data_IF_551543521502
#
_entry.id   IF_551543521502
#
_cell.length_a   1.000
_cell.length_b   1.000
_cell.length_c   1.000
_cell.angle_alpha   90.00
_cell.angle_beta   90.00
_cell.angle_gamma   90.00
#
_symmetry.space_group_name_H-M   'P 1'
#
loop_
_entity.id
_entity.type
_entity.pdbx_description
1 polymer ?
#
# COMPACT_ATOMS: atom_id res chain seq x y z
N UNK A 1 -44.88 -94.20 -17.84
CA UNK A 1 -44.73 -94.40 -16.75
C UNK A 1 -43.64 -93.34 -15.91
N UNK A 2 -43.87 -93.33 -14.84
CA UNK A 2 -43.37 -91.82 -13.82
C UNK A 2 -42.66 -90.99 -14.50
N UNK A 3 -42.47 -89.85 -13.28
CA UNK A 3 -43.21 -89.41 -12.12
C UNK A 3 -42.83 -87.97 -11.57
N UNK A 4 -43.41 -87.22 -11.29
CA UNK A 4 -42.98 -86.07 -9.99
C UNK A 4 -41.85 -85.64 -10.20
N UNK A 5 -42.53 -84.12 -10.07
CA UNK A 5 -42.02 -83.39 -8.93
C UNK A 5 -42.10 -81.91 -9.66
N UNK A 6 -43.13 -80.99 -9.02
CA UNK A 6 -43.37 -79.30 -9.11
C UNK A 6 -42.18 -79.43 -7.90
N UNK A 7 -41.05 -78.16 -8.26
CA UNK A 7 -40.30 -77.79 -6.68
C UNK A 7 -41.05 -76.33 -6.60
N UNK A 8 -41.79 -75.94 -5.34
CA UNK A 8 -42.24 -74.39 -5.06
C UNK A 8 -40.72 -73.56 -5.48
N UNK A 9 -40.82 -72.45 -5.78
CA UNK A 9 -40.08 -71.29 -5.38
C UNK A 9 -40.50 -70.49 -5.07
N UNK A 10 -39.80 -70.19 -3.63
CA UNK A 10 -39.89 -69.13 -2.92
C UNK A 10 -39.54 -67.94 -3.37
N UNK A 11 -40.15 -67.08 -3.89
CA UNK A 11 -39.90 -65.64 -3.71
C UNK A 11 -39.33 -64.76 -2.54
N UNK A 12 -38.80 -64.65 -1.73
CA UNK A 12 -38.51 -63.53 -0.54
C UNK A 12 -37.88 -62.46 -1.31
N UNK A 13 -39.01 -61.44 -1.37
CA UNK A 13 -39.02 -60.21 -1.51
C UNK A 13 -37.72 -59.59 0.11
N UNK A 14 -36.92 -58.79 -0.88
CA UNK A 14 -36.01 -57.77 0.04
C UNK A 14 -36.02 -56.56 -0.33
N UNK A 15 -37.17 -55.94 0.44
CA UNK A 15 -37.19 -54.49 0.08
C UNK A 15 -36.46 -53.87 0.72
N UNK A 16 -35.13 -53.12 -0.44
CA UNK A 16 -33.90 -52.12 0.60
C UNK A 16 -34.93 -51.24 0.22
N UNK A 17 -34.91 -50.59 1.80
CA UNK A 17 -35.32 -49.15 1.92
C UNK A 17 -33.82 -48.10 1.74
N UNK A 18 -33.77 -47.84 0.19
CA UNK A 18 -33.06 -46.33 0.06
C UNK A 18 -33.20 -45.52 1.30
N UNK A 19 -32.52 -45.48 1.87
CA UNK A 19 -32.72 -44.12 2.76
C UNK A 19 -31.88 -43.41 2.32
N UNK A 20 -32.26 -42.43 1.43
CA UNK A 20 -32.06 -41.00 0.99
C UNK A 20 -31.82 -39.95 1.97
N UNK A 21 -30.55 -40.35 2.89
CA UNK A 21 -30.22 -38.94 3.42
C UNK A 21 -29.70 -37.76 2.94
N UNK A 22 -30.64 -37.06 2.36
CA UNK A 22 -30.17 -35.58 2.24
C UNK A 22 -29.52 -35.17 2.93
N UNK A 23 -28.32 -35.44 2.63
CA UNK A 23 -27.21 -34.76 3.37
C UNK A 23 -27.35 -32.79 3.24
N UNK A 24 -27.71 -32.64 3.89
CA UNK A 24 -27.29 -30.65 3.76
C UNK A 24 -25.80 -30.81 3.35
N UNK A 25 -25.73 -30.57 1.97
CA UNK A 25 -24.54 -30.21 1.06
C UNK A 25 -24.63 -28.31 2.02
N UNK A 26 -23.51 -28.57 3.19
CA UNK A 26 -23.45 -27.19 3.95
C UNK A 26 -21.88 -26.48 3.37
N UNK A 27 -22.63 -25.67 2.20
CA UNK A 27 -21.67 -24.95 1.28
C UNK A 27 -20.52 -24.92 2.15
N UNK A 28 -19.18 -25.21 1.31
CA UNK A 28 -18.07 -24.84 1.80
C UNK A 28 -17.86 -23.29 1.07
N UNK A 29 -18.45 -22.11 1.86
CA UNK A 29 -18.35 -20.87 1.87
C UNK A 29 -16.58 -21.02 1.40
N UNK A 30 -15.71 -20.94 0.50
CA UNK A 30 -14.65 -20.69 0.18
C UNK A 30 -14.18 -19.78 1.88
N UNK A 31 -13.56 -20.09 3.42
CA UNK A 31 -12.95 -19.44 3.94
C UNK A 31 -12.48 -18.18 3.45
N UNK A 32 -12.51 -16.54 4.04
CA UNK A 32 -11.64 -15.83 3.38
C UNK A 32 -10.15 -16.24 3.89
N UNK A 33 -9.39 -16.28 3.30
CA UNK A 33 -7.77 -16.28 2.62
C UNK A 33 -7.32 -15.57 2.02
N UNK A 34 -7.06 -14.13 2.37
CA UNK A 34 -6.49 -13.33 1.40
C UNK A 34 -5.45 -14.02 1.08
N UNK A 35 -4.40 -13.53 -0.28
CA UNK A 35 -3.41 -13.80 -0.42
C UNK A 35 -1.53 -13.35 0.22
N UNK A 36 -1.06 -14.25 1.07
CA UNK A 36 0.21 -13.22 1.70
C UNK A 36 1.13 -12.96 0.72
N UNK A 37 1.44 -11.80 0.47
CA UNK A 37 2.51 -11.28 0.17
C UNK A 37 3.25 -10.86 0.76
N UNK A 38 4.60 -11.38 0.01
CA UNK A 38 6.30 -10.63 0.61
C UNK A 38 6.56 -9.80 0.17
N UNK A 39 6.53 -8.49 0.12
CA UNK A 39 8.13 -7.23 -0.13
C UNK A 39 9.33 -7.88 -0.40
N UNK A 40 9.73 -8.08 -1.75
CA UNK A 40 11.32 -8.42 -2.23
C UNK A 40 11.76 -6.74 -1.31
N UNK A 41 12.75 -6.54 -0.36
CA UNK A 41 13.58 -5.95 0.28
C UNK A 41 14.92 -6.18 -0.54
N UNK A 42 15.01 -4.75 -1.49
CA UNK A 42 16.81 -4.66 -2.50
C UNK A 42 17.78 -4.62 -1.27
N UNK A 43 18.83 -5.51 -2.18
CA UNK A 43 19.91 -5.34 -1.32
C UNK A 43 20.26 -4.14 -0.50
N UNK A 44 21.07 -3.39 0.49
CA UNK A 44 21.27 -2.77 1.10
C UNK A 44 20.12 -1.86 2.11
N UNK A 45 18.57 -2.02 1.66
CA UNK A 45 17.98 -1.79 2.84
C UNK A 45 17.25 -2.43 3.94
N UNK A 46 17.32 -1.42 5.11
CA UNK A 46 16.82 -2.57 6.02
C UNK A 46 15.59 -3.37 6.35
N UNK A 47 15.02 -3.86 6.87
CA UNK A 47 13.66 -4.64 6.88
C UNK A 47 12.91 -3.88 6.96
N UNK A 48 11.85 -3.67 6.64
CA UNK A 48 10.55 -2.66 6.38
C UNK A 48 9.96 -3.21 7.45
N UNK A 49 9.35 -2.06 8.48
CA UNK A 49 8.70 -2.13 9.28
C UNK A 49 6.80 -1.87 8.87
N UNK A 50 6.64 -3.52 8.80
CA UNK A 50 4.89 -3.84 8.57
C UNK A 50 4.59 -4.06 9.69
N UNK A 51 3.22 -2.97 9.96
CA UNK A 51 2.47 -3.23 11.57
C UNK A 51 1.69 -4.55 11.21
N UNK A 52 1.38 -4.94 12.37
CA UNK A 52 1.00 -6.53 12.71
C UNK A 52 -0.68 -6.39 12.18
N UNK A 53 -1.28 -5.47 12.38
CA UNK A 53 -2.43 -5.24 12.18
C UNK A 53 -2.86 -4.86 10.72
N UNK A 54 -1.89 -4.52 9.84
CA UNK A 54 -1.87 -3.98 8.60
C UNK A 54 -0.75 -5.25 7.57
N UNK A 55 -1.08 -6.77 8.03
CA UNK A 55 0.10 -7.64 6.89
C UNK A 55 -0.26 -7.34 5.50
N UNK A 56 0.52 -7.43 4.81
CA UNK A 56 0.37 -7.62 3.29
C UNK A 56 -0.30 -8.79 2.86
N UNK A 57 -0.93 -8.30 1.76
CA UNK A 57 -1.76 -8.41 0.75
C UNK A 57 -1.61 -8.25 -0.70
N UNK A 58 -1.68 -9.50 -1.75
CA UNK A 58 -2.04 -9.16 -2.88
C UNK A 58 -4.01 -8.31 -3.18
N UNK A 59 -4.66 -8.43 -2.77
CA UNK A 59 -6.01 -8.56 -2.18
C UNK A 59 -6.04 -6.90 -1.71
N UNK A 60 -5.19 -6.73 -0.87
CA UNK A 60 -4.64 -5.32 0.50
C UNK A 60 -4.44 -4.30 -0.78
N UNK A 61 -3.02 -4.90 -1.46
CA UNK A 61 -2.45 -3.83 -2.54
C UNK A 61 -3.00 -3.40 -3.60
N UNK A 62 -4.02 -4.15 -3.79
CA UNK A 62 -4.95 -4.26 -5.09
C UNK A 62 -5.56 -3.22 -5.07
N UNK A 63 -6.83 -3.34 -3.58
CA UNK A 63 -8.11 -2.59 -3.38
C UNK A 63 -6.73 -1.00 -3.03
N UNK A 64 -5.66 -1.03 -2.40
CA UNK A 64 -5.37 0.55 -1.85
C UNK A 64 -4.61 1.11 -3.26
N UNK A 65 -4.46 0.27 -4.39
CA UNK A 65 -3.64 1.08 -5.74
C UNK A 65 -5.16 1.52 -6.30
N UNK A 66 -6.56 0.97 -6.00
CA UNK A 66 -7.49 1.73 -6.73
C UNK A 66 -7.99 2.51 -6.19
N UNK A 67 -8.27 2.66 -4.62
CA UNK A 67 -8.70 3.89 -3.77
C UNK A 67 -7.28 5.03 -4.00
N UNK A 68 -6.01 4.74 -4.06
CA UNK A 68 -5.19 5.69 -4.35
C UNK A 68 -5.68 6.85 -5.61
N UNK A 69 -6.04 5.92 -6.97
CA UNK A 69 -6.82 6.75 -8.14
C UNK A 69 -8.11 6.86 -7.92
N UNK A 70 -8.52 7.12 -6.81
CA UNK A 70 -9.97 6.59 -6.59
C UNK A 70 -10.46 8.35 -6.62
N UNK A 71 -11.71 9.15 -7.32
CA UNK A 71 -11.87 10.20 -7.15
C UNK A 71 -12.92 10.61 -5.87
N UNK A 72 -13.63 9.68 -5.73
CA UNK A 72 -14.96 9.92 -4.68
C UNK A 72 -14.44 9.84 -3.64
N UNK A 73 -12.82 10.03 -2.92
CA UNK A 73 -12.06 10.43 -2.11
C UNK A 73 -12.13 11.82 -1.75
N UNK A 74 -12.39 12.38 -2.76
CA UNK A 74 -12.22 14.39 -2.84
C UNK A 74 -13.87 14.52 -2.83
N UNK A 75 -13.89 16.30 -2.37
CA UNK A 75 -15.47 16.28 -2.44
C UNK A 75 -15.94 16.35 -3.17
N UNK A 76 -15.68 16.88 -4.75
CA UNK A 76 -16.38 17.21 -5.86
C UNK A 76 -15.68 16.30 -6.91
N UNK A 77 -15.32 14.85 -6.69
CA UNK A 77 -14.61 13.88 -7.26
C UNK A 77 -13.94 14.18 -8.63
N UNK A 78 -13.08 15.67 -8.57
CA UNK A 78 -11.97 16.23 -8.81
C UNK A 78 -10.50 15.21 -9.07
N UNK A 79 -10.21 15.29 -8.02
CA UNK A 79 -8.64 14.99 -7.91
C UNK A 79 -8.85 12.84 -6.72
N UNK A 80 -7.47 12.79 -6.57
CA UNK A 80 -6.73 11.41 -5.73
C UNK A 80 -6.02 11.38 -5.12
N UNK A 81 -5.55 10.90 -4.37
CA UNK A 81 -3.98 10.77 -4.18
C UNK A 81 -3.04 10.71 -5.24
N UNK A 82 -3.23 10.39 -6.08
CA UNK A 82 -2.45 10.61 -7.31
C UNK A 82 -2.45 11.63 -8.17
N UNK A 83 -3.66 12.72 -7.85
CA UNK A 83 -3.59 13.64 -8.55
C UNK A 83 -1.70 14.81 -7.71
N UNK A 84 -1.81 14.12 -6.75
CA UNK A 84 -1.00 15.10 -5.99
C UNK A 84 0.71 14.86 -6.02
N UNK A 85 0.67 13.26 -6.32
CA UNK A 85 1.71 12.03 -6.20
C UNK A 85 1.41 11.64 -7.41
N UNK A 86 1.78 12.12 -8.33
CA UNK A 86 1.91 12.00 -10.30
C UNK A 86 3.07 11.37 -10.80
N UNK A 87 3.07 9.89 -11.15
CA UNK A 87 4.32 8.88 -11.47
C UNK A 87 5.02 9.60 -12.44
N UNK A 88 4.31 10.70 -13.44
CA UNK A 88 5.03 11.96 -14.14
C UNK A 88 6.35 12.53 -13.33
N UNK A 89 6.17 13.18 -11.90
CA UNK A 89 6.70 14.01 -11.56
C UNK A 89 7.30 12.59 -10.44
N UNK A 90 7.39 11.81 -10.58
CA UNK A 90 8.59 10.99 -9.38
C UNK A 90 7.71 10.54 -8.46
N UNK A 91 5.73 10.71 -8.53
CA UNK A 91 5.17 10.61 -7.22
C UNK A 91 5.36 11.68 -6.18
N UNK A 92 5.39 12.58 -6.59
CA UNK A 92 5.72 14.47 -6.17
C UNK A 92 4.78 15.03 -6.82
N UNK A 93 4.45 16.20 -6.43
CA UNK A 93 3.88 17.32 -7.21
C UNK A 93 4.87 18.29 -8.35
N UNK A 94 4.84 18.50 -9.30
CA UNK A 94 5.50 19.46 -9.78
C UNK A 94 5.73 21.53 -10.04
N UNK A 95 4.31 21.72 -9.03
CA UNK A 95 4.54 22.47 -8.48
C UNK A 95 5.11 22.75 -7.13
N UNK A 96 5.22 23.86 -7.01
CA UNK A 96 5.79 24.98 -5.50
C UNK A 96 4.68 24.37 -4.24
N UNK A 97 3.42 24.46 -5.08
CA UNK A 97 2.05 24.61 -3.89
C UNK A 97 1.23 23.40 -4.48
N UNK A 98 0.58 22.37 -4.10
CA UNK A 98 -0.48 21.05 -4.67
C UNK A 98 -1.99 22.04 -4.08
N UNK A 99 -2.77 22.16 -6.03
CA UNK A 99 -3.98 22.29 -6.12
C UNK A 99 -5.03 20.99 -5.41
N UNK A 100 -5.44 21.30 -4.41
CA UNK A 100 -6.64 20.60 -3.86
C UNK A 100 -7.98 21.24 -4.72
N UNK A 101 -9.06 20.42 -4.22
CA UNK A 101 -10.49 20.70 -5.00
C UNK A 101 -11.08 22.37 -5.05
N UNK A 102 -11.61 22.03 -5.80
CA UNK A 102 -11.83 23.75 -6.58
C UNK A 102 -10.72 24.78 -7.23
N UNK A 103 -9.44 24.06 -7.01
CA UNK A 103 -8.05 24.60 -7.41
C UNK A 103 -7.66 25.48 -6.70
N UNK A 104 -8.26 25.43 -4.85
CA UNK A 104 -7.56 25.80 -3.83
C UNK A 104 -6.42 25.01 -3.70
N UNK A 105 -5.18 26.45 -3.80
CA UNK A 105 -3.87 25.95 -3.21
C UNK A 105 -3.73 25.99 -1.96
N UNK A 106 -2.87 24.59 -1.89
CA UNK A 106 -2.65 24.36 0.19
C UNK A 106 -0.96 25.37 -0.29
N UNK A 107 -0.63 24.81 1.07
CA UNK A 107 0.89 25.71 1.93
C UNK A 107 2.13 25.15 1.39
N UNK A 108 1.92 23.82 0.99
CA UNK A 108 3.17 23.23 0.83
C UNK A 108 3.24 22.21 -0.48
N UNK A 109 4.80 21.72 -1.13
CA UNK A 109 4.54 21.15 -2.20
C UNK A 109 3.85 19.59 -1.31
N UNK A 110 3.38 18.74 -2.17
CA UNK A 110 3.32 16.97 -1.98
C UNK A 110 4.53 16.14 -2.08
N UNK A 111 5.20 15.79 -1.12
CA UNK A 111 6.18 15.31 -0.73
C UNK A 111 6.72 13.80 -1.67
N UNK A 112 7.55 13.59 -2.32
CA UNK A 112 7.53 12.37 -3.11
C UNK A 112 7.32 11.08 -2.12
N UNK A 113 6.60 10.26 -2.34
CA UNK A 113 6.06 9.54 -1.69
C UNK A 113 6.91 7.92 -2.12
N UNK A 114 7.94 7.79 -2.66
CA UNK A 114 8.58 7.03 -2.82
C UNK A 114 9.24 6.34 -1.67
N UNK A 115 8.96 5.00 -1.54
CA UNK A 115 10.57 4.63 -0.36
C UNK A 115 9.67 5.23 1.11
N UNK A 116 8.64 5.50 1.24
CA UNK A 116 8.21 5.94 2.53
C UNK A 116 7.63 4.14 3.23
N UNK A 117 7.77 3.35 2.95
CA UNK A 117 7.81 2.21 3.71
C UNK A 117 9.06 2.18 4.99
N UNK A 118 9.56 2.62 4.86
CA UNK A 118 10.73 3.24 5.57
C UNK A 118 10.96 4.28 6.50
N UNK A 119 10.14 5.27 6.18
CA UNK A 119 9.37 6.70 7.12
C UNK A 119 9.18 6.19 8.59
N UNK A 120 9.85 7.28 9.55
CA UNK A 120 9.38 7.14 10.60
C UNK A 120 8.60 8.36 10.94
N UNK A 121 8.86 9.54 10.42
CA UNK A 121 7.73 10.46 10.53
C UNK A 121 7.40 10.87 8.66
N UNK A 122 6.40 11.49 9.16
CA UNK A 122 5.43 11.71 8.10
C UNK A 122 4.62 13.15 7.71
N UNK A 123 4.63 13.98 6.57
CA UNK A 123 4.82 15.19 6.72
C UNK A 123 5.53 15.76 6.78
N UNK A 124 5.81 17.01 6.14
CA UNK A 124 7.00 18.17 6.11
C UNK A 124 7.49 18.71 7.47
N UNK A 125 6.66 18.70 8.37
CA UNK A 125 6.86 18.58 9.88
C UNK A 125 6.31 17.67 10.66
N UNK A 126 6.72 16.52 10.19
CA UNK A 126 6.86 15.46 10.95
C UNK A 126 6.01 14.75 11.35
N UNK A 127 4.59 15.51 11.34
CA UNK A 127 3.34 15.38 12.87
C UNK A 127 2.54 14.24 12.91
N UNK A 128 3.02 13.10 11.66
CA UNK A 128 2.27 11.68 11.82
C UNK A 128 3.39 10.87 12.13
N UNK A 129 3.08 10.11 13.25
CA UNK A 129 4.15 8.50 12.83
C UNK A 129 4.17 7.90 12.87
N UNK A 130 3.02 7.38 11.81
CA UNK A 130 2.93 6.11 11.25
C UNK A 130 1.68 6.43 9.54
N UNK A 131 2.28 5.47 8.49
CA UNK A 131 1.96 6.05 7.12
C UNK A 131 0.57 5.76 7.03
N UNK A 132 -0.06 5.35 8.00
CA UNK A 132 -1.48 5.15 8.05
C UNK A 132 -2.33 6.64 8.52
N UNK A 133 -1.76 7.19 9.72
CA UNK A 133 -1.85 8.60 10.00
C UNK A 133 -1.47 9.89 8.89
N UNK A 134 -0.45 9.81 8.02
CA UNK A 134 -0.76 9.88 7.01
C UNK A 134 -1.68 10.05 5.52
N UNK A 135 -2.11 9.34 5.61
CA UNK A 135 -3.15 8.81 4.48
C UNK A 135 -3.85 9.62 5.01
N UNK A 136 -4.74 9.24 6.14
CA UNK A 136 -6.04 9.64 6.68
C UNK A 136 -6.21 10.97 6.84
N UNK A 137 -4.97 11.68 7.05
CA UNK A 137 -5.23 13.52 7.13
C UNK A 137 -5.60 14.20 5.66
N UNK A 138 -5.80 13.64 4.36
CA UNK A 138 -5.67 14.71 3.04
C UNK A 138 -7.22 14.82 2.89
N UNK A 139 -7.56 13.63 3.50
CA UNK A 139 -9.12 13.12 2.66
C UNK A 139 -9.97 14.06 3.42
N UNK A 140 -9.75 14.77 4.88
CA UNK A 140 -10.17 15.77 5.30
C UNK A 140 -10.28 17.16 5.24
N UNK A 141 -8.86 16.72 4.83
CA UNK A 141 -8.05 18.84 5.02
C UNK A 141 -8.73 19.54 3.93
N UNK A 142 -8.84 20.59 4.58
CA UNK A 142 -9.95 21.16 3.34
C UNK A 142 -9.02 22.21 2.33
N UNK A 143 -7.78 22.45 2.29
CA UNK A 143 -7.19 22.42 1.29
C UNK A 143 -6.78 21.76 0.24
N UNK A 144 -7.37 20.70 0.69
CA UNK A 144 -6.50 19.03 -0.44
C UNK A 144 -8.03 18.46 -0.72
N UNK A 145 -8.96 17.13 -0.09
CA UNK A 145 -9.88 16.61 -0.48
C UNK A 145 -10.75 17.10 0.27
N UNK A 146 -10.88 17.63 1.03
CA UNK A 146 -12.09 18.38 1.78
C UNK A 146 -13.37 17.42 1.77
N UNK A 147 -13.85 16.54 2.43
CA UNK A 147 -14.51 15.58 2.48
C UNK A 147 -14.54 14.92 3.91
N UNK A 148 -15.76 14.41 4.72
CA UNK A 148 -15.13 13.57 5.83
C UNK A 148 -15.30 12.29 5.10
N UNK A 149 -14.73 11.39 6.12
CA UNK A 149 -15.18 10.35 6.14
C UNK A 149 -15.80 9.25 5.77
N UNK A 150 -17.23 10.01 6.79
CA UNK A 150 -18.12 8.93 6.46
C UNK A 150 -18.98 9.52 4.83
N UNK A 151 -18.38 10.31 4.12
CA UNK A 151 -19.31 10.77 3.22
C UNK A 151 -18.65 9.35 2.04
N UNK A 152 -17.60 9.57 2.28
CA UNK A 152 -15.82 8.55 1.53
C UNK A 152 -16.55 7.18 1.64
N UNK A 153 -16.59 6.68 2.74
CA UNK A 153 -17.49 5.23 2.79
C UNK A 153 -18.74 5.24 2.64
N UNK A 154 -19.63 5.86 2.65
CA UNK A 154 -21.22 5.61 2.15
C UNK A 154 -21.05 5.80 0.75
N UNK A 155 -20.13 6.74 0.10
CA UNK A 155 -19.74 6.39 -1.73
C UNK A 155 -19.35 5.52 -1.71
N UNK A 156 -18.07 4.73 -1.33
CA UNK A 156 -17.43 3.64 -1.89
C UNK A 156 -18.45 2.04 -1.50
N UNK A 157 -19.59 2.39 -0.36
CA UNK A 157 -20.59 1.28 -0.36
C UNK A 157 -21.67 0.84 -1.48
N UNK A 158 -22.07 2.56 -1.71
CA UNK A 158 -23.82 2.62 -2.51
C UNK A 158 -23.31 3.45 -4.27
N UNK A 159 -22.42 3.83 -4.45
CA UNK A 159 -22.08 4.12 -5.42
C UNK A 159 -21.75 3.48 -6.81
N UNK A 160 -22.46 3.70 -7.88
CA UNK A 160 -21.96 2.81 -8.83
C UNK A 160 -20.55 3.11 -9.96
N UNK A 161 -19.33 2.22 -9.55
CA UNK A 161 -18.31 2.24 -10.17
C UNK A 161 -18.29 1.59 -11.30
N UNK A 162 -19.31 1.12 -12.01
CA UNK A 162 -19.51 0.27 -13.00
C UNK A 162 -18.49 -1.01 -13.28
N UNK A 163 -17.42 -1.28 -13.49
CA UNK A 163 -16.90 -3.01 -12.82
C UNK A 163 -16.14 -3.09 -12.00
N UNK A 164 -16.15 -2.04 -11.07
CA UNK A 164 -15.47 -2.01 -9.23
C UNK A 164 -16.68 -1.86 -8.87
N UNK A 165 -16.45 -3.23 -7.81
CA UNK A 165 -17.05 -3.59 -6.53
C UNK A 165 -16.64 -3.65 -5.30
N UNK A 166 -16.58 -2.17 -4.96
CA UNK A 166 -15.84 -1.86 -3.76
C UNK A 166 -16.33 -2.62 -2.44
N UNK A 167 -17.18 -3.24 -2.02
CA UNK A 167 -17.81 -4.11 -1.10
C UNK A 167 -17.00 -5.62 -1.39
N UNK A 168 -17.25 -5.94 -2.73
CA UNK A 168 -16.51 -7.34 -2.75
C UNK A 168 -15.12 -6.66 -2.49
N UNK A 169 -14.23 -6.04 -3.24
CA UNK A 169 -12.70 -5.69 -3.08
C UNK A 169 -12.67 -5.47 -1.41
N UNK A 170 -12.99 -5.52 -0.67
CA UNK A 170 -13.12 -5.21 0.56
C UNK A 170 -13.14 -6.78 1.64
N UNK A 171 -13.91 -7.04 0.65
CA UNK A 171 -14.20 -8.64 1.51
C UNK A 171 -12.88 -9.66 0.64
N UNK A 172 -12.52 -9.21 -0.41
CA UNK A 172 -11.15 -9.91 -0.24
C UNK A 172 -9.87 -9.64 0.54
N UNK A 173 -9.93 -8.40 0.45
CA UNK A 173 -8.73 -7.67 1.05
C UNK A 173 -9.01 -7.95 2.39
N UNK A 174 -10.33 -7.50 3.62
CA UNK A 174 -10.25 -7.71 4.77
C UNK A 174 -11.24 -8.61 5.06
N UNK A 175 -12.05 -9.17 4.57
CA UNK A 175 -13.12 -10.33 4.81
C UNK A 175 -14.43 -9.77 5.05
N UNK A 176 -14.68 -8.94 4.87
CA UNK A 176 -16.03 -8.01 5.20
C UNK A 176 -16.15 -7.06 4.00
N UNK A 177 -17.70 -6.92 3.54
CA UNK A 177 -18.09 -5.84 2.80
C UNK A 177 -18.28 -4.79 3.71
N UNK A 178 -18.20 -5.08 4.77
CA UNK A 178 -18.61 -3.26 5.42
C UNK A 178 -16.79 -2.59 5.59
N UNK A 179 -17.51 -1.10 4.42
CA UNK A 179 -15.91 -0.39 4.25
C UNK A 179 -16.11 0.43 5.71
N UNK A 180 -14.39 0.41 5.83
CA UNK A 180 -14.44 1.65 6.92
C UNK A 180 -13.35 2.53 6.68
N UNK A 181 -13.05 4.06 7.44
CA UNK A 181 -11.99 4.66 7.31
C UNK A 181 -10.58 3.75 7.15
N UNK A 182 -10.93 3.03 8.59
CA UNK A 182 -9.31 2.27 9.10
C UNK A 182 -9.29 1.56 7.58
N UNK A 183 -9.84 0.59 7.34
CA UNK A 183 -9.51 -0.39 6.41
C UNK A 183 -9.10 0.15 5.02
N UNK A 184 -9.60 1.33 4.67
CA UNK A 184 -9.30 2.25 3.13
C UNK A 184 -8.46 2.99 3.37
N UNK A 185 -7.93 3.31 4.74
CA UNK A 185 -6.45 3.66 4.71
C UNK A 185 -5.19 2.39 4.80
N UNK A 186 -5.78 1.68 5.34
CA UNK A 186 -5.04 0.36 6.12
C UNK A 186 -4.28 -0.21 4.37
N UNK A 187 -5.35 -0.59 3.75
CA UNK A 187 -5.48 -0.57 1.61
C UNK A 187 -4.25 0.40 1.30
N UNK A 188 -4.42 1.04 1.16
CA UNK A 188 -3.61 2.59 0.79
C UNK A 188 -2.00 2.42 0.81
N UNK A 189 -2.01 2.15 2.41
CA UNK A 189 -1.14 1.88 3.25
C UNK A 189 0.16 0.54 2.79
N UNK A 190 -0.93 -0.36 2.50
CA UNK A 190 -0.27 -1.68 1.62
C UNK A 190 0.23 -1.09 0.31
N UNK A 191 -0.73 -0.55 -0.30
CA UNK A 191 -0.11 -0.25 -1.54
C UNK A 191 0.84 0.76 -1.67
N UNK A 192 0.98 1.73 -1.32
CA UNK A 192 2.43 2.77 -0.70
C UNK A 192 3.28 1.73 -0.13
N UNK A 193 3.86 1.13 0.59
CA UNK A 193 4.79 0.39 0.88
C UNK A 193 5.24 -0.53 -0.08
N UNK A 194 4.51 -0.67 -1.49
CA UNK A 194 5.59 -1.61 -2.66
C UNK A 194 5.74 -0.65 -3.53
N UNK A 195 6.01 0.61 -2.95
CA UNK A 195 6.69 1.71 -4.29
C UNK A 195 8.05 2.20 -3.63
N UNK A 196 8.68 1.23 -4.00
CA UNK A 196 10.15 1.05 -3.93
C UNK A 196 11.19 1.69 -5.16
N UNK A 197 11.94 2.02 -4.80
CA UNK A 197 12.93 2.70 -5.74
C UNK A 197 13.75 2.45 -5.05
N UNK A 198 14.84 1.67 -5.86
CA UNK A 198 16.73 0.93 -5.40
C UNK A 198 17.69 0.41 -6.85
N UNK A 199 17.35 0.92 -8.05
CA UNK A 199 18.22 0.68 -9.16
C UNK A 199 18.78 2.07 -9.28
N UNK A 200 18.95 3.06 -8.79
CA UNK A 200 19.79 4.58 -9.46
C UNK A 200 21.02 4.09 -9.58
N UNK A 201 21.77 5.05 -10.00
CA UNK A 201 23.30 4.61 -10.71
C UNK A 201 24.23 4.50 -9.15
N UNK A 202 23.81 5.19 -7.88
CA UNK A 202 23.89 5.07 -6.62
C UNK A 202 24.08 3.88 -5.81
N UNK A 203 22.62 3.09 -6.17
CA UNK A 203 22.22 1.61 -6.00
C UNK A 203 23.52 0.31 -6.75
N UNK A 204 23.29 0.97 -7.68
CA UNK A 204 24.06 0.08 -8.71
C UNK A 204 25.60 0.20 -8.04
N UNK A 205 26.43 1.31 -8.44
CA UNK A 205 27.70 2.00 -7.80
C UNK A 205 27.87 1.03 -6.16
N UNK A 206 26.70 0.63 -5.04
CA UNK A 206 27.50 0.27 -3.74
C UNK A 206 26.87 -1.67 -4.59
N UNK A 207 26.47 -1.53 -5.34
CA UNK A 207 25.90 -3.21 -5.34
C UNK A 207 27.47 -3.78 -6.66
N UNK A 208 28.58 -2.88 -6.87
CA UNK A 208 29.37 -2.76 -7.31
C UNK A 208 29.29 -3.24 -8.95
N UNK A 209 28.37 -2.83 -9.95
CA UNK A 209 27.31 -2.96 -10.76
C UNK A 209 28.04 -1.90 -12.07
N UNK A 210 28.40 -0.60 -11.14
CA UNK A 210 29.00 0.63 -12.18
C UNK A 210 30.03 1.54 -10.92
N UNK A 211 30.84 1.98 -11.65
CA UNK A 211 31.37 3.12 -11.06
C UNK A 211 30.41 4.61 -11.04
N UNK A 212 30.98 5.49 -9.88
CA UNK A 212 30.65 6.97 -10.06
C UNK A 212 31.35 7.30 -11.16
N UNK A 213 31.36 8.70 -11.36
CA UNK A 213 32.84 9.30 -11.78
C UNK A 213 32.95 10.42 -10.91
N UNK A 214 34.67 10.66 -10.91
CA UNK A 214 34.89 11.51 -10.33
C UNK A 214 34.18 12.97 -9.55
N UNK A 215 33.10 13.59 -10.10
CA UNK A 215 32.23 14.46 -9.71
C UNK A 215 31.45 13.83 -8.82
N UNK A 216 30.32 12.80 -8.92
CA UNK A 216 29.68 11.96 -8.56
C UNK A 216 30.29 11.64 -7.26
N UNK A 217 31.56 10.55 -6.98
CA UNK A 217 32.35 10.73 -5.96
C UNK A 217 32.62 11.64 -4.80
N UNK A 218 32.88 13.05 -5.79
CA UNK A 218 33.66 13.64 -4.70
C UNK A 218 32.26 14.30 -3.96
N UNK A 219 30.88 14.29 -4.96
CA UNK A 219 29.99 14.43 -4.25
C UNK A 219 29.32 14.20 -3.30
N UNK A 220 29.34 12.54 -3.18
CA UNK A 220 29.26 11.53 -2.44
C UNK A 220 30.13 11.98 -1.01
N UNK A 221 31.60 12.19 -1.66
CA UNK A 221 32.14 12.41 -0.25
C UNK A 221 32.15 14.09 0.52
N UNK A 222 31.74 15.28 0.13
CA UNK A 222 30.76 16.10 0.23
C UNK A 222 29.59 16.02 1.27
N UNK A 223 28.58 15.21 0.93
CA UNK A 223 27.65 14.47 1.62
C UNK A 223 27.67 14.12 3.03
N UNK A 224 28.95 12.79 3.01
CA UNK A 224 29.59 12.74 4.34
C UNK A 224 30.44 13.55 5.31
N UNK A 225 30.48 14.16 4.86
CA UNK A 225 31.51 15.00 5.70
C UNK A 225 30.73 16.26 6.50
N UNK A 226 31.29 16.61 7.53
CA UNK A 226 31.17 17.70 8.34
C UNK A 226 31.41 19.20 7.84
N UNK A 227 30.12 20.32 7.44
CA UNK A 227 30.29 21.00 7.13
C UNK A 227 30.62 22.21 7.66
N UNK A 228 31.70 22.45 6.46
CA UNK A 228 32.55 23.92 6.11
C UNK A 228 33.96 23.97 6.71
N UNK A 229 35.01 25.20 6.66
CA UNK A 229 36.22 24.84 6.75
C UNK A 229 37.16 25.12 8.22
N UNK A 230 37.65 23.43 8.28
CA UNK A 230 38.01 23.65 9.36
C UNK A 230 38.70 25.22 10.30
N UNK A 231 39.17 25.73 9.43
CA UNK A 231 40.01 26.79 9.87
C UNK A 231 39.16 27.84 10.71
N UNK A 232 37.33 27.88 10.44
CA UNK A 232 36.51 28.92 10.47
C UNK A 232 35.60 28.07 11.36
N UNK A 233 35.00 27.11 11.06
CA UNK A 233 34.23 26.03 11.28
C UNK A 233 35.09 24.89 12.10
N UNK A 234 35.44 24.99 13.72
CA UNK A 234 36.14 24.09 14.15
C UNK A 234 35.21 22.14 14.21
N UNK A 235 35.70 21.53 13.33
CA UNK A 235 34.97 20.35 13.26
C UNK A 235 34.66 20.33 11.47
N UNK A 236 34.89 21.20 11.11
CA UNK A 236 34.40 21.12 9.68
C UNK A 236 35.57 20.80 9.01
N UNK A 237 34.77 19.32 7.80
CA UNK A 237 35.72 18.57 6.91
C UNK A 237 35.71 19.00 5.58
N UNK A 238 35.48 20.59 4.91
CA UNK A 238 34.91 20.77 3.72
C UNK A 238 33.64 19.80 3.20
N UNK A 239 32.96 19.16 4.18
CA UNK A 239 31.86 18.86 3.60
C UNK A 239 30.58 19.76 3.76
N UNK A 240 29.35 18.94 3.25
CA UNK A 240 28.06 19.87 3.05
C UNK A 240 27.16 19.56 4.60
N UNK A 241 27.41 18.23 5.22
CA UNK A 241 26.79 18.24 6.88
C UNK A 241 25.33 17.42 6.45
N UNK A 242 25.41 16.77 5.41
CA UNK A 242 23.93 16.22 4.74
C UNK A 242 23.52 15.16 5.68
N UNK A 243 24.45 14.48 5.66
CA UNK A 243 24.31 13.08 6.67
C UNK A 243 23.35 13.14 7.92
N UNK A 244 23.44 14.06 8.76
CA UNK A 244 22.78 14.18 10.05
C UNK A 244 21.10 14.54 9.63
N UNK A 245 20.50 15.00 8.00
CA UNK A 245 19.55 15.34 8.11
C UNK A 245 19.09 14.37 6.82
N UNK A 246 19.70 14.10 6.04
CA UNK A 246 19.47 13.02 5.33
C UNK A 246 20.13 11.76 5.23
N UNK A 247 19.34 10.63 5.77
CA UNK A 247 20.04 9.67 6.66
C UNK A 247 20.75 8.58 5.75
N UNK A 248 22.17 8.81 5.58
CA UNK A 248 23.24 7.50 5.24
C UNK A 248 22.45 6.33 5.12
N UNK A 249 21.94 6.06 7.00
CA UNK A 249 21.51 5.35 6.99
C UNK A 249 19.77 4.87 7.03
N UNK A 250 19.45 4.80 6.02
CA UNK A 250 18.11 4.54 5.23
C UNK A 250 18.21 4.20 3.71
N UNK A 251 19.46 4.94 3.38
CA UNK A 251 19.90 4.59 1.81
C UNK A 251 18.55 5.09 0.79
N UNK A 252 17.63 5.94 1.00
CA UNK A 252 16.30 6.46 0.45
C UNK A 252 16.79 7.88 -0.08
N UNK A 253 17.88 8.43 0.46
CA UNK A 253 18.37 10.15 0.11
C UNK A 253 16.79 11.18 0.20
N UNK A 254 15.60 10.40 0.73
CA UNK A 254 14.40 11.38 1.54
C UNK A 254 14.75 11.86 2.84
N UNK A 255 13.97 13.37 2.59
CA UNK A 255 13.92 14.10 3.94
C UNK A 255 13.52 12.96 5.06
N UNK A 256 13.97 12.54 5.93
CA UNK A 256 13.53 12.07 7.26
C UNK A 256 13.88 13.50 8.20
N UNK A 257 12.77 13.94 8.81
CA UNK A 257 12.82 14.49 10.03
C UNK A 257 12.38 14.26 11.00
#
# INVERSE_FOLDING_TARGET
MNSDRLSRITVSGFLIFIAVSSGCDCGNNPAWEPTSYTIDIPAFFPPMDIPADNAMTEEGIKLGRLLFWEKSLSLDHSISCGSCHAPTSNFSDPNQFSSGVNGTLGGRNASVIVNLGWSSSFFWDGRAMTLEDQIRGPVEHPLEMNVTWEVVVERLMNDDFGELDYPQLFFDAFGTEIITEDLSVKAIAQFIRTMISANSKFDKWRRGETDLSDLEYFGYQLFLKEGGDPEVNPGGEFGADCFHCHGEAGLQFSDYL
#
